data_IF_993580047050
#
_entry.id   IF_993580047050
#
_cell.length_a   1.000
_cell.length_b   1.000
_cell.length_c   1.000
_cell.angle_alpha   90.00
_cell.angle_beta   90.00
_cell.angle_gamma   90.00
#
_symmetry.space_group_name_H-M   'P 1'
#
loop_
_entity.id
_entity.type
_entity.pdbx_description
1 polymer ?
#
# COMPACT_ATOMS: atom_id res chain seq x y z
N UNK A 1 -6.46 24.19 -11.57
CA UNK A 1 -7.10 23.51 -11.77
C UNK A 1 -6.99 22.41 -10.18
N UNK A 2 -8.30 22.27 -9.17
CA UNK A 2 -7.95 21.71 -7.68
C UNK A 2 -7.67 20.50 -8.13
N UNK A 3 -6.76 19.93 -7.02
CA UNK A 3 -6.08 18.73 -7.19
C UNK A 3 -6.75 17.90 -5.68
N UNK A 4 -7.25 16.77 -6.21
CA UNK A 4 -7.62 15.71 -4.63
C UNK A 4 -6.33 14.96 -4.37
N UNK A 5 -6.32 15.10 -3.18
CA UNK A 5 -5.23 14.46 -2.38
C UNK A 5 -6.07 13.64 -1.44
N UNK A 6 -5.28 12.00 -0.99
CA UNK A 6 -5.96 11.40 0.84
C UNK A 6 -4.48 10.82 0.46
N UNK A 7 -3.91 10.89 1.85
CA UNK A 7 -3.16 10.59 2.68
C UNK A 7 -3.49 9.55 3.73
N UNK A 8 -3.19 8.66 3.72
CA UNK A 8 -3.22 7.94 4.75
C UNK A 8 -1.59 7.12 5.93
N UNK A 9 -2.00 6.76 6.84
CA UNK A 9 -0.97 5.73 7.46
C UNK A 9 -1.34 4.75 8.12
N UNK A 10 -1.25 3.48 8.19
CA UNK A 10 -1.37 2.19 8.22
C UNK A 10 -0.27 1.43 9.12
N UNK A 11 -0.64 1.43 10.35
CA UNK A 11 0.08 0.87 11.26
C UNK A 11 0.30 -0.84 11.02
N UNK A 12 1.17 -1.23 11.37
CA UNK A 12 1.60 -3.17 11.61
C UNK A 12 2.23 -2.87 12.83
N UNK A 13 1.51 -4.41 13.07
CA UNK A 13 1.76 -4.89 14.39
C UNK A 13 4.04 -5.08 14.68
N UNK A 14 4.32 -5.07 13.63
CA UNK A 14 5.62 -5.12 13.32
C UNK A 14 5.86 -4.47 12.05
N UNK A 15 7.18 -3.90 12.78
CA UNK A 15 8.31 -3.62 11.37
C UNK A 15 8.16 -4.61 10.04
N UNK A 16 8.39 -5.64 10.22
CA UNK A 16 8.46 -6.79 8.91
C UNK A 16 7.39 -7.27 8.73
N UNK A 17 6.36 -7.40 9.43
CA UNK A 17 4.60 -7.24 8.41
C UNK A 17 4.49 -5.93 7.77
N UNK A 18 4.66 -4.87 7.87
CA UNK A 18 5.04 -3.49 7.40
C UNK A 18 5.69 -3.43 5.79
N UNK A 19 7.00 -4.32 6.11
CA UNK A 19 7.64 -4.47 4.99
C UNK A 19 7.35 -5.60 4.01
N UNK A 20 6.66 -6.85 4.88
CA UNK A 20 6.16 -7.77 3.85
C UNK A 20 4.91 -7.20 2.82
N UNK A 21 4.12 -6.12 3.62
CA UNK A 21 2.91 -5.68 3.19
C UNK A 21 3.10 -4.71 2.23
N UNK A 22 4.72 -3.57 2.33
CA UNK A 22 4.77 -2.23 1.74
C UNK A 22 5.79 -3.15 0.04
N UNK A 23 6.25 -4.26 0.26
CA UNK A 23 6.95 -5.30 -0.86
C UNK A 23 6.16 -5.87 -1.31
N UNK A 24 4.60 -6.42 -1.28
CA UNK A 24 3.79 -6.92 -1.58
C UNK A 24 2.84 -5.35 -2.79
N UNK A 25 2.43 -4.82 -1.83
CA UNK A 25 1.53 -3.45 -2.40
C UNK A 25 2.27 -2.64 -3.26
N UNK A 26 3.80 -2.56 -3.36
CA UNK A 26 4.37 -1.30 -4.03
C UNK A 26 4.53 -1.52 -5.79
N UNK A 27 3.89 -3.05 -5.90
CA UNK A 27 4.23 -3.78 -7.62
C UNK A 27 3.25 -3.02 -8.25
N UNK A 28 3.69 -2.60 -9.50
CA UNK A 28 3.51 -1.61 -10.39
C UNK A 28 3.05 0.23 -10.10
N UNK A 29 3.43 0.51 -10.86
CA UNK A 29 3.54 1.86 -11.35
C UNK A 29 2.27 2.13 -12.16
N UNK A 30 1.13 3.25 -11.66
CA UNK A 30 0.34 3.49 -12.55
C UNK A 30 0.60 3.74 -13.85
N UNK A 31 -0.11 3.25 -14.90
CA UNK A 31 0.43 3.84 -16.49
C UNK A 31 0.59 5.24 -16.53
N UNK A 32 1.51 5.61 -17.36
CA UNK A 32 1.81 7.09 -18.03
C UNK A 32 0.44 7.33 -17.88
N UNK A 33 -0.66 6.94 -18.31
CA UNK A 33 -2.10 7.53 -18.79
C UNK A 33 -2.54 7.78 -17.56
N UNK A 34 -2.43 7.39 -16.12
CA UNK A 34 -3.39 7.22 -15.48
C UNK A 34 -3.08 9.03 -14.84
N UNK A 35 -4.48 9.75 -14.60
CA UNK A 35 -4.69 10.81 -13.54
C UNK A 35 -4.70 11.22 -12.34
N UNK A 36 -3.80 10.00 -11.67
CA UNK A 36 -3.50 9.26 -10.46
C UNK A 36 -1.73 9.36 -10.78
N UNK A 37 -2.12 9.85 -9.32
CA UNK A 37 -0.42 9.79 -8.16
C UNK A 37 -0.22 8.92 -7.12
N UNK A 38 0.27 7.65 -7.34
CA UNK A 38 -0.01 7.08 -5.93
C UNK A 38 1.28 6.70 -5.58
N UNK A 39 2.17 7.27 -4.29
CA UNK A 39 2.90 7.21 -3.52
C UNK A 39 2.85 6.21 -2.28
N UNK A 40 3.91 5.38 -2.23
CA UNK A 40 3.90 4.17 -1.24
C UNK A 40 4.90 4.40 -0.57
N UNK A 41 5.29 4.58 0.83
CA UNK A 41 6.49 5.06 1.58
C UNK A 41 6.24 3.50 2.91
N UNK A 42 7.58 3.57 3.18
CA UNK A 42 7.74 2.66 4.54
C UNK A 42 8.18 3.36 5.77
N UNK A 43 7.79 3.83 6.96
CA UNK A 43 8.43 4.10 8.25
C UNK A 43 8.48 3.19 8.86
N UNK A 44 9.04 2.28 9.15
CA UNK A 44 9.34 1.44 10.58
C UNK A 44 8.43 0.36 10.36
N UNK A 45 7.41 0.60 11.37
CA UNK A 45 6.12 -0.47 11.06
C UNK A 45 4.89 0.29 10.57
N UNK A 46 4.72 1.73 9.81
CA UNK A 46 3.95 2.51 9.07
C UNK A 46 4.15 2.69 7.71
N UNK A 47 2.85 2.10 7.39
CA UNK A 47 2.75 1.80 6.17
C UNK A 47 2.37 3.30 5.66
N UNK A 48 2.55 4.63 4.67
CA UNK A 48 2.23 5.42 4.06
C UNK A 48 2.14 5.40 2.56
N UNK A 49 0.89 5.63 2.58
CA UNK A 49 -0.10 6.04 1.21
C UNK A 49 -0.60 7.92 0.55
N UNK A 50 0.19 8.33 -0.27
CA UNK A 50 -0.52 8.91 -0.96
C UNK A 50 -0.90 9.64 -2.03
N UNK A 51 -2.19 9.18 -2.39
CA UNK A 51 -3.03 9.09 -3.54
C UNK A 51 -3.17 10.75 -4.30
N UNK A 52 -3.59 11.30 -5.41
CA UNK A 52 -3.52 12.13 -5.91
C UNK A 52 -4.20 11.88 -7.27
N UNK A 53 -5.11 13.31 -7.51
CA UNK A 53 -5.37 13.09 -8.81
C UNK A 53 -6.64 14.47 -9.35
N UNK A 54 -6.52 14.53 -10.79
CA UNK A 54 -7.38 15.34 -11.21
C UNK A 54 -9.04 15.59 -11.02
N UNK A 55 -9.58 14.41 -10.63
CA UNK A 55 -11.08 13.91 -10.23
C UNK A 55 -11.14 12.79 -8.98
N UNK A 56 -12.44 13.54 -8.28
CA UNK A 56 -12.56 12.93 -7.03
C UNK A 56 -12.66 11.25 -6.77
N UNK A 57 -13.79 11.13 -8.08
CA UNK A 57 -14.08 9.56 -8.71
C UNK A 57 -12.82 8.69 -8.88
N UNK A 58 -11.77 9.32 -9.14
CA UNK A 58 -10.60 8.33 -9.95
C UNK A 58 -9.89 7.93 -8.41
N UNK A 59 -9.66 9.46 -7.60
CA UNK A 59 -9.22 8.89 -6.57
C UNK A 59 -10.12 8.50 -5.37
N UNK A 60 -11.10 8.27 -5.32
CA UNK A 60 -11.81 7.32 -4.32
C UNK A 60 -11.86 5.53 -5.06
N UNK A 61 -11.51 5.17 -6.40
CA UNK A 61 -11.47 4.14 -7.43
C UNK A 61 -9.97 3.13 -6.91
N UNK A 62 -8.92 4.29 -7.02
CA UNK A 62 -7.38 3.77 -6.75
C UNK A 62 -7.53 3.55 -4.89
N UNK A 63 -8.49 4.49 -4.35
CA UNK A 63 -8.37 4.08 -2.89
C UNK A 63 -8.75 2.83 -2.63
N UNK A 64 -9.63 2.61 -2.92
CA UNK A 64 -10.53 1.41 -2.97
C UNK A 64 -9.95 0.74 -3.09
N UNK A 65 -9.04 0.36 -5.03
CA UNK A 65 -8.53 -1.06 -5.03
C UNK A 65 -6.89 -1.15 -4.09
N UNK A 66 -6.97 -0.18 -3.46
CA UNK A 66 -5.80 -0.11 -2.79
C UNK A 66 -6.21 -0.84 -1.01
N UNK A 67 -7.17 -0.50 -0.86
CA UNK A 67 -8.01 -1.57 0.48
C UNK A 67 -8.24 -2.76 0.59
N UNK A 68 -8.74 -3.11 -1.19
CA UNK A 68 -9.19 -4.11 -1.37
C UNK A 68 -7.41 -5.36 -1.59
N UNK A 69 -6.56 -4.89 -2.22
CA UNK A 69 -5.01 -5.36 -2.36
C UNK A 69 -4.54 -5.09 -0.54
N UNK A 70 -4.90 -3.93 0.22
CA UNK A 70 -4.55 -4.06 1.50
C UNK A 70 -4.75 -5.01 2.55
N UNK A 71 -6.73 -5.60 2.57
CA UNK A 71 -7.45 -6.32 3.14
C UNK A 71 -6.66 -8.26 2.62
N UNK A 72 -6.19 -8.32 1.49
CA UNK A 72 -5.80 -9.25 1.18
C UNK A 72 -4.61 -9.87 1.54
N UNK A 73 -4.09 -8.75 1.52
CA UNK A 73 -2.30 -8.83 2.15
C UNK A 73 -2.50 -9.29 3.78
N UNK A 74 -3.56 -8.64 4.58
CA UNK A 74 -3.69 -8.56 6.01
C UNK A 74 -3.79 -10.14 6.15
N UNK A 75 -4.87 -10.14 5.50
CA UNK A 75 -5.89 -11.79 5.37
C UNK A 75 -4.58 -12.68 5.95
N UNK A 76 -3.65 -12.64 4.24
CA UNK A 76 -2.87 -13.81 3.87
C UNK A 76 -1.89 -13.71 5.06
N UNK A 77 -1.81 -12.79 5.57
CA UNK A 77 -0.53 -12.36 6.79
C UNK A 77 -1.20 -13.18 7.74
N UNK A 78 -2.09 -13.16 7.86
CA UNK A 78 -2.65 -13.59 9.25
C UNK A 78 -3.14 -15.05 8.99
N UNK A 79 -3.27 -15.79 8.00
CA UNK A 79 -3.79 -17.28 7.46
C UNK A 79 -2.47 -18.10 7.42
N UNK A 80 -1.27 -17.34 7.03
CA UNK A 80 -0.32 -18.18 7.25
C UNK A 80 1.04 -17.23 7.48
N UNK A 81 1.07 -16.43 8.56
CA UNK A 81 1.94 -16.25 9.86
C UNK A 81 2.27 -17.14 10.82
N UNK A 82 2.88 -16.27 11.81
CA UNK A 82 3.74 -15.17 12.10
C UNK A 82 5.11 -14.98 10.57
N UNK A 83 5.53 -14.35 10.30
CA UNK A 83 6.46 -13.94 9.08
C UNK A 83 8.00 -14.76 9.98
N UNK A 84 8.46 -15.78 9.04
CA UNK A 84 9.76 -15.63 9.45
C UNK A 84 10.97 -14.53 9.72
N UNK A 85 11.75 -14.74 10.61
CA UNK A 85 12.92 -13.89 11.04
C UNK A 85 13.59 -13.38 9.91
N UNK A 86 14.22 -14.37 9.19
CA UNK A 86 15.26 -14.39 8.25
C UNK A 86 14.60 -15.17 7.43
N UNK A 87 14.73 -14.88 5.87
CA UNK A 87 14.55 -16.03 5.16
C UNK A 87 16.30 -16.16 4.68
N UNK A 88 16.96 -17.56 4.79
CA UNK A 88 17.91 -18.06 4.74
C UNK A 88 17.76 -18.88 3.09
N UNK A 89 17.70 -18.05 1.87
CA UNK A 89 17.64 -18.50 0.56
C UNK A 89 19.16 -19.34 0.28
N UNK A 90 20.13 -19.70 1.63
CA UNK A 90 21.74 -20.21 0.99
C UNK A 90 21.52 -21.48 2.38
#
# INVERSE_FOLDING_TARGET
MSTFSVNLSIPFPSGREAEIAYQVLRVDKEPSRASIAKNLILDNNLLQISISGTEARKVRVALTSFFDSLILVTETMQLFGPPVPTYNYY
#
